data_IF_848669390871
#
_entry.id   IF_848669390871
#
_cell.length_a   1.000
_cell.length_b   1.000
_cell.length_c   1.000
_cell.angle_alpha   90.00
_cell.angle_beta   90.00
_cell.angle_gamma   90.00
#
_symmetry.space_group_name_H-M   'P 1'
#
loop_
_entity.id
_entity.type
_entity.pdbx_description
1 polymer ?
#
# COMPACT_ATOMS: atom_id res chain seq x y z
N UNK A 1 48.67 -19.98 25.48
CA UNK A 1 47.03 -20.55 26.12
C UNK A 1 45.84 -19.47 26.26
N UNK A 2 46.14 -18.65 26.91
CA UNK A 2 45.24 -17.54 27.92
C UNK A 2 44.93 -16.69 26.73
N UNK A 3 44.58 -16.03 25.51
CA UNK A 3 44.57 -15.09 24.75
C UNK A 3 43.40 -15.12 24.12
N UNK A 4 43.39 -17.03 23.45
CA UNK A 4 42.25 -17.72 22.83
C UNK A 4 41.09 -18.05 23.65
N UNK A 5 41.10 -18.50 25.04
CA UNK A 5 40.33 -18.27 25.77
C UNK A 5 39.68 -17.85 26.45
N UNK A 6 39.84 -16.74 26.58
CA UNK A 6 39.28 -15.08 26.64
C UNK A 6 38.91 -14.67 25.59
N UNK A 7 38.97 -14.52 24.10
CA UNK A 7 38.66 -14.17 23.21
C UNK A 7 37.41 -15.33 22.73
N UNK A 8 37.34 -17.08 22.92
CA UNK A 8 36.07 -17.51 23.41
C UNK A 8 35.02 -17.42 23.91
N UNK A 9 35.46 -17.19 25.08
CA UNK A 9 34.61 -16.43 26.47
C UNK A 9 33.88 -15.31 26.22
N UNK A 10 34.87 -14.28 24.86
CA UNK A 10 33.71 -13.10 25.10
C UNK A 10 33.24 -12.72 23.88
N UNK A 11 33.23 -13.94 22.64
CA UNK A 11 32.77 -14.47 21.82
C UNK A 11 31.20 -15.60 22.71
N UNK A 12 31.09 -16.00 23.08
CA UNK A 12 30.23 -17.14 23.87
C UNK A 12 29.29 -16.42 24.84
N UNK A 13 29.46 -15.24 25.06
CA UNK A 13 28.80 -13.67 25.91
C UNK A 13 28.34 -12.85 24.61
N UNK A 14 28.89 -12.59 24.07
CA UNK A 14 28.40 -11.73 22.73
C UNK A 14 27.44 -12.08 21.59
N UNK A 15 27.25 -13.49 21.41
CA UNK A 15 26.39 -14.14 20.76
C UNK A 15 25.00 -14.27 21.61
N UNK A 16 24.29 -14.43 22.77
CA UNK A 16 23.68 -15.01 23.94
C UNK A 16 22.83 -12.93 23.80
N UNK A 17 23.73 -11.98 23.83
CA UNK A 17 23.47 -10.63 23.99
C UNK A 17 22.69 -10.16 22.60
N UNK A 18 23.66 -10.23 20.98
CA UNK A 18 23.43 -10.06 20.49
C UNK A 18 21.96 -10.75 19.75
N UNK A 19 21.73 -11.82 20.39
CA UNK A 19 20.51 -12.53 19.98
C UNK A 19 19.19 -12.22 20.90
N UNK A 20 19.24 -11.79 22.34
CA UNK A 20 18.29 -10.87 23.52
C UNK A 20 18.26 -9.43 22.72
N UNK A 21 19.10 -8.44 21.90
CA UNK A 21 19.10 -7.18 21.40
C UNK A 21 18.25 -7.15 20.50
N UNK A 22 18.31 -8.82 19.36
CA UNK A 22 17.62 -8.59 17.95
C UNK A 22 16.26 -7.92 18.22
N UNK A 23 16.12 -6.81 17.05
CA UNK A 23 14.61 -6.49 17.19
C UNK A 23 14.02 -7.56 16.80
N UNK A 24 12.79 -7.79 17.81
CA UNK A 24 11.77 -8.15 17.61
C UNK A 24 10.74 -8.18 16.61
N UNK A 25 10.06 -9.08 15.68
CA UNK A 25 9.08 -8.61 14.56
C UNK A 25 8.01 -8.25 15.17
N UNK A 26 7.60 -6.45 14.98
CA UNK A 26 6.54 -6.33 15.75
C UNK A 26 5.18 -7.04 15.17
N UNK A 27 4.01 -7.47 16.12
CA UNK A 27 2.81 -8.21 15.30
C UNK A 27 2.38 -6.86 14.88
N UNK A 28 2.32 -5.87 14.06
CA UNK A 28 2.17 -4.61 13.22
C UNK A 28 0.82 -4.83 12.79
N UNK A 29 -0.10 -5.17 12.89
CA UNK A 29 -1.54 -4.88 12.54
C UNK A 29 -1.30 -3.92 11.61
N UNK A 30 -1.35 -3.96 10.35
CA UNK A 30 -2.00 -2.98 9.34
C UNK A 30 -3.26 -2.50 9.36
N UNK A 31 -3.26 -1.17 9.13
CA UNK A 31 -4.45 -0.64 8.37
C UNK A 31 -4.52 -0.17 7.33
N UNK A 32 -5.77 -0.06 6.26
CA UNK A 32 -5.68 0.18 4.95
C UNK A 32 -6.81 1.48 4.81
N UNK A 33 -6.67 2.19 4.74
CA UNK A 33 -7.09 3.50 4.71
C UNK A 33 -7.57 3.70 3.20
N UNK A 34 -8.68 3.82 2.81
CA UNK A 34 -9.02 4.52 1.40
C UNK A 34 -10.05 5.24 1.31
N UNK A 35 -10.07 6.57 0.83
CA UNK A 35 -10.66 7.61 0.15
C UNK A 35 -11.06 7.82 -0.99
N UNK A 36 -12.37 8.19 -1.21
CA UNK A 36 -13.22 8.61 -2.86
C UNK A 36 -13.90 10.33 -2.34
N UNK A 37 -14.14 10.58 -3.73
CA UNK A 37 -14.38 11.44 -3.56
C UNK A 37 -15.97 11.19 -4.03
N UNK A 38 -17.26 11.93 -3.71
CA UNK A 38 -18.15 11.49 -3.88
C UNK A 38 -19.29 12.95 -4.36
N UNK A 39 -19.01 13.26 -5.51
CA UNK A 39 -19.51 14.65 -5.72
C UNK A 39 -19.19 15.49 -4.44
N UNK A 40 -19.98 16.69 -3.85
CA UNK A 40 -19.00 17.20 -2.63
C UNK A 40 -18.86 16.65 -1.28
N UNK A 41 -18.45 15.47 -1.23
CA UNK A 41 -18.26 14.76 0.06
C UNK A 41 -17.17 13.61 -0.81
N UNK A 42 -16.36 13.62 0.56
CA UNK A 42 -14.81 12.39 0.72
C UNK A 42 -16.01 11.34 1.45
N UNK A 43 -16.09 10.58 1.19
CA UNK A 43 -16.34 8.79 1.82
C UNK A 43 -14.89 7.96 1.66
N UNK A 44 -14.42 7.76 3.05
CA UNK A 44 -13.30 7.18 2.98
C UNK A 44 -14.05 5.61 4.08
N UNK A 45 -13.11 4.73 4.31
CA UNK A 45 -13.27 3.35 4.52
C UNK A 45 -11.64 2.98 5.24
N UNK A 46 -11.39 2.51 6.37
CA UNK A 46 -10.77 2.15 7.18
C UNK A 46 -10.81 0.56 7.51
N UNK A 47 -10.21 -0.49 7.07
CA UNK A 47 -10.29 -1.93 7.73
C UNK A 47 -8.75 -2.24 8.44
N UNK A 48 -8.56 -2.77 9.37
CA UNK A 48 -7.09 -4.26 9.72
C UNK A 48 -6.91 -4.78 8.98
N UNK A 49 -5.78 -5.26 8.37
CA UNK A 49 -4.82 -6.54 8.07
C UNK A 49 -4.13 -7.03 8.28
N UNK A 50 -4.49 -8.84 8.68
CA UNK A 50 -5.59 -9.09 8.75
C UNK A 50 -6.54 -8.62 9.81
N UNK A 51 -8.13 -8.87 9.27
CA UNK A 51 -8.70 -8.13 9.86
C UNK A 51 -9.88 -7.17 9.90
N UNK A 52 -11.29 -6.87 10.63
CA UNK A 52 -12.25 -6.44 10.29
C UNK A 52 -12.39 -4.46 10.68
N UNK A 53 -13.72 -4.05 10.39
CA UNK A 53 -13.03 -2.68 9.93
C UNK A 53 -12.95 -2.16 10.84
N UNK A 54 -11.96 -0.57 11.39
CA UNK A 54 -11.74 0.37 12.06
C UNK A 54 -12.83 1.21 12.90
N UNK A 55 -13.27 0.25 13.86
CA UNK A 55 -14.96 1.02 14.64
C UNK A 55 -14.41 2.19 15.38
N UNK A 56 -15.09 3.08 15.53
CA UNK A 56 -14.99 4.35 16.35
C UNK A 56 -13.45 5.37 16.42
N UNK A 57 -13.14 4.80 14.66
CA UNK A 57 -11.66 5.64 14.78
C UNK A 57 -11.25 6.95 14.39
N UNK A 58 -10.36 7.46 14.63
CA UNK A 58 -10.60 9.51 14.24
C UNK A 58 -9.91 9.41 12.85
N UNK A 59 -10.65 10.09 12.26
CA UNK A 59 -10.33 10.69 10.97
C UNK A 59 -9.93 11.73 10.99
N UNK A 60 -8.75 12.46 10.85
CA UNK A 60 -8.21 13.51 10.72
C UNK A 60 -7.65 14.58 9.26
N UNK A 61 -8.29 15.72 8.59
CA UNK A 61 -8.18 15.53 7.20
C UNK A 61 -7.07 16.74 7.34
N UNK A 62 -5.94 17.01 6.88
CA UNK A 62 -5.30 17.76 6.90
C UNK A 62 -5.17 18.71 5.39
N UNK A 63 -4.50 19.85 5.09
CA UNK A 63 -4.21 20.10 4.17
C UNK A 63 -2.97 19.61 3.66
N UNK A 64 -2.55 19.51 2.02
CA UNK A 64 -1.52 18.63 1.78
C UNK A 64 -0.17 19.59 1.79
N UNK A 65 -0.67 20.80 1.42
CA UNK A 65 0.39 22.16 1.26
C UNK A 65 0.47 22.57 2.38
N UNK A 66 -0.11 22.95 3.37
CA UNK A 66 0.43 23.43 4.56
C UNK A 66 0.19 22.63 6.20
N UNK A 67 -0.14 21.66 5.92
CA UNK A 67 -0.48 20.79 7.37
C UNK A 67 -1.44 21.19 8.37
N UNK A 68 -2.08 21.96 7.58
CA UNK A 68 -3.11 22.53 8.62
C UNK A 68 -4.21 21.76 8.69
N UNK A 69 -4.89 20.99 10.14
CA UNK A 69 -5.90 20.36 10.48
C UNK A 69 -7.06 20.94 9.72
N UNK A 70 -8.07 20.33 8.79
CA UNK A 70 -9.20 21.29 8.54
C UNK A 70 -10.37 20.44 8.80
N UNK A 71 -10.50 19.33 9.48
CA UNK A 71 -11.80 18.64 9.55
C UNK A 71 -11.18 16.93 10.46
N UNK A 72 -12.17 17.23 11.24
CA UNK A 72 -12.38 15.71 12.19
C UNK A 72 -13.46 15.08 11.88
N UNK A 73 -13.37 13.60 11.90
CA UNK A 73 -14.59 12.66 11.53
C UNK A 73 -14.16 11.47 12.68
N UNK A 74 -15.28 10.43 12.78
CA UNK A 74 -15.07 9.22 13.22
C UNK A 74 -15.92 7.97 12.36
N UNK A 75 -15.03 7.18 12.36
CA UNK A 75 -16.04 5.95 11.80
C UNK A 75 -17.01 5.25 12.46
N UNK A 76 -17.69 4.66 11.44
CA UNK A 76 -19.23 4.41 11.99
C UNK A 76 -18.67 2.63 12.09
N UNK A 77 -19.61 2.14 12.66
CA UNK A 77 -19.41 0.25 12.45
C UNK A 77 -18.82 0.12 11.50
N UNK A 78 -19.19 0.12 10.59
CA UNK A 78 -18.60 -0.55 9.07
C UNK A 78 -17.11 0.06 8.33
N UNK A 79 -16.76 1.10 9.49
CA UNK A 79 -15.35 1.31 9.25
C UNK A 79 -15.45 2.72 8.42
N UNK A 80 -16.54 3.20 8.00
CA UNK A 80 -16.67 4.43 7.27
C UNK A 80 -17.09 5.44 7.78
N UNK A 81 -16.44 6.73 7.16
CA UNK A 81 -16.58 8.00 7.65
C UNK A 81 -16.92 8.61 6.14
N UNK A 82 -18.22 9.75 5.71
CA UNK A 82 -18.15 10.72 5.06
C UNK A 82 -18.36 11.97 5.35
N UNK A 83 -17.97 12.93 5.12
CA UNK A 83 -17.58 14.26 5.46
C UNK A 83 -17.63 15.69 4.11
N UNK A 84 -18.10 16.26 4.35
CA UNK A 84 -17.86 17.70 3.06
C UNK A 84 -16.39 17.98 2.79
N UNK A 85 -16.46 18.08 1.87
CA UNK A 85 -15.00 18.71 1.12
C UNK A 85 -14.59 20.01 1.65
N UNK A 86 -13.33 20.07 2.55
CA UNK A 86 -13.31 21.38 3.32
C UNK A 86 -13.19 22.57 2.44
N UNK A 87 -13.89 23.64 2.35
CA UNK A 87 -14.03 24.89 1.61
C UNK A 87 -12.58 25.71 1.33
N UNK A 88 -11.76 25.15 2.32
CA UNK A 88 -10.45 25.97 2.61
C UNK A 88 -9.43 25.10 1.11
N UNK A 89 -9.50 23.85 1.19
CA UNK A 89 -8.93 23.19 0.03
C UNK A 89 -9.71 22.98 -1.07
N UNK A 90 -10.74 23.29 -1.38
CA UNK A 90 -11.99 23.46 -2.53
C UNK A 90 -11.38 24.96 -3.13
N UNK A 91 -11.33 25.82 -2.37
CA UNK A 91 -10.77 27.16 -2.80
C UNK A 91 -9.61 27.69 -3.51
N UNK A 92 -8.46 27.06 -2.72
CA UNK A 92 -6.93 27.01 -2.49
C UNK A 92 -6.53 26.13 -3.74
N UNK A 93 -7.21 24.76 -4.27
CA UNK A 93 -6.42 23.41 -5.19
C UNK A 93 -5.68 23.25 -4.07
N UNK A 94 -6.15 22.65 -2.90
CA UNK A 94 -5.12 21.70 -1.70
C UNK A 94 -5.40 20.33 -1.93
N UNK A 95 -4.20 19.30 -2.06
CA UNK A 95 -4.68 17.65 -1.50
C UNK A 95 -4.89 17.64 -0.07
N UNK A 96 -5.87 16.79 0.17
CA UNK A 96 -6.23 16.40 1.51
C UNK A 96 -5.41 15.39 1.63
N UNK A 97 -4.91 15.29 3.29
CA UNK A 97 -4.40 14.34 3.51
C UNK A 97 -5.04 13.75 4.57
N UNK A 98 -5.96 12.73 4.41
CA UNK A 98 -6.77 12.09 5.07
C UNK A 98 -5.94 10.86 6.31
N UNK A 99 -5.84 11.19 7.71
CA UNK A 99 -5.34 10.22 8.67
C UNK A 99 -6.37 9.41 9.41
N UNK A 100 -6.50 8.25 9.44
CA UNK A 100 -7.34 7.33 10.18
C UNK A 100 -6.29 6.98 11.59
N UNK A 101 -6.91 7.25 12.49
CA UNK A 101 -5.84 6.66 14.16
C UNK A 101 -7.02 6.16 14.16
N UNK A 102 -6.42 4.74 14.59
CA UNK A 102 -7.60 3.45 15.17
C UNK A 102 -7.36 3.09 16.87
N UNK A 103 -6.30 3.59 16.86
CA UNK A 103 -6.23 3.74 18.56
C UNK A 103 -4.68 2.90 18.62
N UNK A 104 -4.21 2.51 19.83
CA UNK A 104 -2.87 1.52 20.02
C UNK A 104 -1.91 2.21 18.94
N UNK A 105 -1.39 3.34 18.52
CA UNK A 105 -0.72 3.66 17.49
C UNK A 105 -0.62 2.98 16.20
N UNK A 106 -1.65 2.67 15.76
CA UNK A 106 -2.21 1.88 14.69
C UNK A 106 -2.90 3.21 13.69
N UNK A 107 -2.00 3.51 12.50
CA UNK A 107 -2.29 4.70 11.62
C UNK A 107 -1.80 4.77 10.75
N UNK A 108 -2.59 5.18 9.25
CA UNK A 108 -2.37 5.16 7.67
C UNK A 108 -3.48 6.17 7.80
N UNK A 109 -2.24 6.86 6.56
CA UNK A 109 -3.27 7.82 5.39
C UNK A 109 -3.50 7.50 4.28
N UNK A 110 -4.62 8.31 3.50
CA UNK A 110 -5.00 8.86 2.18
C UNK A 110 -4.58 9.96 1.68
N UNK A 111 -3.91 10.28 0.22
CA UNK A 111 -4.43 11.48 -0.19
C UNK A 111 -5.63 11.78 -1.28
N UNK A 112 -6.35 11.94 -1.08
CA UNK A 112 -7.08 12.67 -2.32
C UNK A 112 -6.69 13.77 -2.78
N UNK A 113 -5.88 13.74 -3.99
CA UNK A 113 -5.69 14.75 -4.83
C UNK A 113 -6.65 15.81 -5.10
N UNK A 114 -6.65 17.33 -5.10
CA UNK A 114 -7.26 18.22 -5.66
C UNK A 114 -7.89 18.21 -7.13
N UNK A 115 -7.19 17.44 -8.13
CA UNK A 115 -7.99 16.89 -9.52
C UNK A 115 -9.03 15.96 -9.48
N UNK A 116 -9.52 15.24 -8.31
CA UNK A 116 -10.37 14.10 -7.88
C UNK A 116 -11.73 15.03 -7.55
N UNK A 117 -11.72 16.21 -6.82
CA UNK A 117 -12.91 17.12 -6.34
C UNK A 117 -12.94 18.57 -7.00
N UNK A 118 -11.73 19.16 -7.75
CA UNK A 118 -12.12 20.50 -8.02
C UNK A 118 -12.78 20.08 -9.62
N UNK A 119 -13.84 21.01 -10.10
CA UNK A 119 -14.67 20.92 -10.75
C UNK A 119 -13.62 20.93 -12.68
N UNK A 120 -13.25 20.10 -12.90
CA UNK A 120 -12.37 19.84 -13.95
C UNK A 120 -12.69 18.17 -14.56
N UNK A 121 -13.22 17.50 -15.51
CA UNK A 121 -13.22 16.39 -15.83
C UNK A 121 -13.43 14.96 -14.31
N UNK A 122 -14.06 15.27 -13.62
CA UNK A 122 -14.70 14.20 -12.88
C UNK A 122 -14.68 12.58 -13.08
N UNK A 123 -13.68 11.83 -12.98
CA UNK A 123 -14.18 10.77 -13.84
C UNK A 123 -13.96 9.36 -12.85
N UNK A 124 -15.01 9.25 -12.31
CA UNK A 124 -15.73 8.19 -11.42
C UNK A 124 -14.99 7.82 -10.61
N UNK A 125 -15.80 6.78 -9.82
CA UNK A 125 -15.18 6.45 -8.26
C UNK A 125 -14.24 5.23 -8.64
N UNK A 126 -12.92 5.06 -7.71
CA UNK A 126 -12.42 3.55 -7.55
C UNK A 126 -13.38 2.66 -6.81
N UNK A 127 -14.16 1.87 -7.33
CA UNK A 127 -14.87 0.87 -7.07
C UNK A 127 -13.64 -0.46 -6.53
N UNK A 128 -14.03 -0.68 -5.21
CA UNK A 128 -13.16 -1.83 -4.97
C UNK A 128 -14.41 -2.85 -4.45
N UNK A 129 -14.31 -4.02 -4.45
CA UNK A 129 -14.97 -5.15 -4.03
C UNK A 129 -16.95 -4.95 -3.92
N UNK A 130 -17.41 -5.75 -4.25
CA UNK A 130 -17.47 -7.68 -3.90
C UNK A 130 -19.03 -8.25 -4.95
N UNK A 131 -18.62 -9.29 -4.58
CA UNK A 131 -19.67 -10.29 -5.70
C UNK A 131 -20.65 -10.63 -5.14
N UNK A 132 -21.99 -11.36 -6.03
CA UNK A 132 -22.55 -12.50 -5.53
C UNK A 132 -23.91 -12.69 -6.57
N UNK A 133 -24.02 -13.48 -7.65
CA UNK A 133 -25.25 -14.40 -7.54
C UNK A 133 -25.71 -13.96 -8.82
N UNK A 134 -26.10 -15.63 -9.51
CA UNK A 134 -27.25 -15.82 -10.27
C UNK A 134 -26.92 -15.44 -11.88
N UNK A 135 -26.96 -16.93 -12.87
CA UNK A 135 -27.75 -17.10 -13.64
C UNK A 135 -28.85 -16.59 -14.38
N UNK A 136 -28.76 -17.03 -15.89
CA UNK A 136 -30.09 -17.43 -16.67
C UNK A 136 -29.80 -17.28 -17.81
N UNK A 137 -29.66 -18.22 -19.02
CA UNK A 137 -29.50 -18.92 -20.06
C UNK A 137 -30.72 -18.06 -21.34
N UNK A 138 -29.84 -18.29 -22.44
CA UNK A 138 -30.70 -18.20 -24.34
C UNK A 138 -31.31 -16.30 -24.15
N UNK A 139 -30.58 -16.39 -25.39
CA UNK A 139 -30.91 -16.41 -26.72
C UNK A 139 -32.61 -16.01 -27.25
N UNK A 140 -32.19 -14.25 -28.04
CA UNK A 140 -32.87 -14.41 -28.89
C UNK A 140 -32.26 -13.63 -30.15
N UNK A 141 -31.90 -14.41 -31.40
CA UNK A 141 -31.72 -13.79 -32.48
C UNK A 141 -32.39 -12.17 -32.83
N UNK A 142 -31.71 -11.73 -33.60
CA UNK A 142 -31.96 -10.64 -34.81
C UNK A 142 -33.40 -9.97 -35.04
N UNK A 143 -32.78 -8.55 -35.18
CA UNK A 143 -34.02 -7.44 -36.12
C UNK A 143 -32.89 -6.33 -36.24
N UNK A 144 -32.70 -6.22 -37.41
CA UNK A 144 -31.76 -5.57 -38.33
C UNK A 144 -32.56 -4.36 -38.22
N UNK A 145 -31.94 -3.44 -38.22
CA UNK A 145 -32.29 -2.04 -38.83
C UNK A 145 -30.86 -1.29 -39.00
N UNK A 146 -30.48 -1.09 -40.62
CA UNK A 146 -29.38 -0.39 -41.06
C UNK A 146 -29.45 1.05 -40.80
N UNK A 147 -28.56 1.84 -39.89
CA UNK A 147 -28.07 2.99 -39.97
C UNK A 147 -26.96 2.78 -40.06
N UNK A 148 -26.00 3.96 -40.44
CA UNK A 148 -24.54 4.02 -40.60
C UNK A 148 -23.96 4.41 -38.95
N UNK A 149 -24.41 3.71 -37.98
CA UNK A 149 -23.50 3.77 -36.73
C UNK A 149 -22.44 3.02 -37.17
N UNK A 150 -21.28 3.20 -36.30
CA UNK A 150 -19.96 3.29 -36.01
C UNK A 150 -19.99 1.78 -36.16
N UNK A 151 -19.35 0.86 -36.60
CA UNK A 151 -19.21 -0.62 -37.02
C UNK A 151 -18.73 -0.92 -35.46
N UNK A 152 -19.54 -2.06 -34.81
CA UNK A 152 -19.31 -2.63 -33.39
C UNK A 152 -17.51 -3.04 -33.37
N UNK A 153 -16.81 -3.38 -34.60
CA UNK A 153 -15.07 -3.15 -34.32
C UNK A 153 -14.72 -1.68 -33.85
N UNK A 154 -15.12 -0.98 -34.51
CA UNK A 154 -14.56 0.26 -34.27
C UNK A 154 -14.82 1.30 -32.89
N UNK A 155 -16.18 0.55 -31.89
CA UNK A 155 -16.59 0.66 -30.93
C UNK A 155 -15.94 -0.12 -30.07
N UNK A 156 -15.32 -1.02 -30.15
CA UNK A 156 -14.98 -2.05 -29.17
C UNK A 156 -13.29 -1.56 -29.08
N UNK A 157 -13.12 -0.83 -30.35
CA UNK A 157 -11.58 -0.57 -30.29
C UNK A 157 -11.54 0.42 -29.64
N UNK A 158 -12.31 1.61 -29.51
CA UNK A 158 -12.68 3.18 -28.83
C UNK A 158 -12.75 2.89 -27.36
N UNK A 159 -13.49 1.85 -26.98
CA UNK A 159 -13.54 0.97 -25.71
C UNK A 159 -12.43 0.65 -24.91
N UNK A 160 -11.93 -0.69 -25.79
CA UNK A 160 -10.79 -1.27 -25.48
C UNK A 160 -9.71 -0.42 -25.28
N UNK A 161 -9.57 0.91 -25.61
CA UNK A 161 -8.64 2.02 -25.78
C UNK A 161 -8.55 2.81 -24.66
N UNK A 162 -9.66 3.25 -24.32
CA UNK A 162 -10.38 4.04 -23.18
C UNK A 162 -10.13 3.19 -22.19
N UNK A 163 -10.53 1.95 -22.07
CA UNK A 163 -10.49 1.16 -20.94
C UNK A 163 -8.65 0.75 -20.54
N UNK A 164 -8.27 0.34 -21.75
CA UNK A 164 -6.37 0.15 -21.11
C UNK A 164 -6.04 1.74 -20.72
N UNK A 165 -6.32 2.79 -21.31
CA UNK A 165 -5.98 4.11 -20.90
C UNK A 165 -6.55 4.16 -19.25
N UNK A 166 -7.86 3.98 -19.13
CA UNK A 166 -7.94 3.89 -17.28
C UNK A 166 -7.80 2.70 -16.05
N UNK A 167 -7.27 1.77 -17.02
CA UNK A 167 -6.71 0.65 -16.46
C UNK A 167 -5.07 0.41 -16.39
N UNK A 168 -4.11 0.94 -17.38
CA UNK A 168 -2.96 1.30 -17.32
C UNK A 168 -2.17 2.05 -16.04
N UNK A 169 -2.95 2.93 -14.91
CA UNK A 169 -2.30 3.20 -13.66
C UNK A 169 -3.02 2.37 -12.60
N UNK A 170 -4.01 1.82 -12.71
CA UNK A 170 -4.38 0.74 -11.31
C UNK A 170 -3.66 -0.52 -11.81
N UNK A 171 -3.39 -0.80 -12.71
CA UNK A 171 -1.65 -2.01 -12.95
C UNK A 171 -0.75 -1.59 -12.67
N UNK A 172 -0.24 -0.62 -12.69
CA UNK A 172 1.02 0.52 -12.07
C UNK A 172 1.10 0.42 -10.73
N UNK A 173 0.43 1.00 -10.58
CA UNK A 173 -0.11 0.88 -8.52
C UNK A 173 -0.11 -0.66 -8.01
N UNK A 174 -1.23 -1.62 -8.74
CA UNK A 174 -1.09 -2.87 -7.83
C UNK A 174 0.05 -3.42 -8.47
N UNK A 175 1.29 -2.78 -9.36
CA UNK A 175 2.71 -3.86 -9.61
C UNK A 175 3.67 -3.13 -8.34
N UNK A 176 3.33 -1.80 -8.12
CA UNK A 176 4.54 -0.91 -7.01
C UNK A 176 3.91 -1.63 -6.22
N UNK A 177 2.83 -1.90 -5.33
CA UNK A 177 2.11 -2.11 -4.13
C UNK A 177 2.44 -3.53 -3.94
N UNK A 178 2.86 -4.52 -5.29
CA UNK A 178 3.51 -5.85 -4.95
C UNK A 178 5.01 -5.64 -5.33
N UNK A 179 5.48 -4.56 -3.88
CA UNK A 179 7.06 -4.80 -3.57
C UNK A 179 7.27 -6.56 -2.99
N UNK A 180 8.04 -6.74 -3.55
CA UNK A 180 8.22 -8.28 -2.96
C UNK A 180 8.89 -8.14 -1.29
N UNK A 181 8.27 -8.96 0.05
CA UNK A 181 8.75 -8.66 0.81
C UNK A 181 9.62 -9.49 1.31
N UNK A 182 10.83 -9.04 1.97
CA UNK A 182 12.16 -9.70 1.98
C UNK A 182 12.08 -10.90 2.43
N UNK A 183 12.31 -11.76 1.53
CA UNK A 183 12.30 -13.34 2.26
C UNK A 183 13.21 -13.18 2.91
N UNK A 184 12.77 -14.50 3.31
CA UNK A 184 14.25 -15.61 4.27
C UNK A 184 15.23 -15.46 3.42
N UNK A 185 15.45 -16.14 2.23
CA UNK A 185 16.07 -16.42 0.90
C UNK A 185 17.06 -15.30 1.06
N UNK A 186 16.67 -14.01 0.83
CA UNK A 186 17.34 -13.16 0.99
C UNK A 186 18.53 -12.71 2.08
N UNK A 187 18.04 -12.83 3.36
CA UNK A 187 18.65 -12.69 4.43
C UNK A 187 19.79 -13.35 4.36
N UNK A 188 19.10 -14.79 4.20
CA UNK A 188 20.22 -15.99 4.22
C UNK A 188 21.45 -16.04 3.14
N UNK A 189 20.83 -15.55 2.12
CA UNK A 189 21.44 -15.11 0.87
C UNK A 189 22.76 -14.09 1.62
N UNK A 190 22.20 -13.14 2.05
CA UNK A 190 23.46 -12.08 2.21
C UNK A 190 24.04 -12.20 3.22
N UNK A 191 23.58 -12.69 4.48
CA UNK A 191 24.57 -13.50 5.22
C UNK A 191 25.56 -14.36 4.66
N UNK A 192 25.10 -15.62 3.86
CA UNK A 192 26.17 -16.58 2.70
C UNK A 192 27.31 -15.74 2.56
N UNK A 193 26.65 -14.12 1.28
CA UNK A 193 27.98 -13.40 1.15
C UNK A 193 28.57 -13.18 2.04
N UNK A 194 28.55 -12.40 3.22
CA UNK A 194 29.40 -11.96 4.14
C UNK A 194 30.19 -12.91 4.54
N UNK A 195 29.89 -13.64 5.16
CA UNK A 195 30.45 -14.71 5.63
C UNK A 195 31.21 -15.51 4.72
N UNK A 196 31.27 -15.76 3.41
CA UNK A 196 31.51 -16.33 2.16
C UNK A 196 32.88 -15.59 1.69
N UNK A 197 32.83 -13.80 1.42
CA UNK A 197 33.56 -12.68 1.64
C UNK A 197 34.93 -13.29 2.25
N UNK A 198 33.90 -13.06 3.62
CA UNK A 198 35.20 -12.97 5.34
C UNK A 198 35.81 -14.83 5.04
N UNK A 199 35.07 -15.78 4.90
CA UNK A 199 36.09 -16.92 4.59
C UNK A 199 37.00 -16.79 3.80
N UNK A 200 37.13 -16.44 2.52
CA UNK A 200 38.05 -16.13 1.53
C UNK A 200 38.91 -15.23 1.98
N UNK A 201 38.63 -14.21 2.35
CA UNK A 201 39.66 -13.31 3.33
C UNK A 201 40.68 -13.86 3.87
N UNK A 202 40.02 -14.65 5.00
CA UNK A 202 40.82 -15.45 6.32
C UNK A 202 41.46 -16.13 5.75
N UNK A 203 41.37 -17.46 4.61
CA UNK A 203 42.09 -18.38 4.02
C UNK A 203 43.05 -17.80 3.05
N UNK A 204 42.96 -16.55 2.59
CA UNK A 204 44.84 -16.19 2.27
C UNK A 204 45.10 -15.38 3.38
N UNK A 205 45.09 -14.67 4.41
CA UNK A 205 45.52 -14.10 5.50
C UNK A 205 46.51 -15.41 6.18
N UNK A 206 45.72 -16.52 6.10
CA UNK A 206 46.09 -17.83 7.42
C UNK A 206 47.05 -18.47 6.03
N UNK A 207 47.44 -18.44 4.94
CA UNK A 207 48.18 -18.92 3.89
C UNK A 207 49.28 -17.90 3.99
N UNK A 208 49.78 -16.38 4.17
CA UNK A 208 50.43 -15.57 4.48
C UNK A 208 51.21 -15.60 5.65
N UNK A 209 50.58 -16.01 6.43
CA UNK A 209 51.54 -16.35 8.05
C UNK A 209 52.20 -18.13 7.91
N UNK A 210 51.99 -18.56 6.87
CA UNK A 210 52.44 -20.36 7.00
C UNK A 210 53.49 -19.89 5.80
N UNK A 211 54.44 -18.44 5.15
CA UNK A 211 55.31 -18.67 3.83
C UNK A 211 55.75 -17.64 4.55
N UNK A 212 56.73 -17.42 5.50
CA UNK A 212 57.73 -16.93 6.01
C UNK A 212 58.34 -17.82 7.73
#
# INVERSE_FOLDING_TARGET
MGAHVKSVFLLFLFFPLVLVLAPRPGSCHRINVFCWVEGVRITCEAKFTPGGPVKRGRIFVYSGKTGEKLLTAATDQHGRATFDIPEKARKNGWDLKVVCNAEMGHKNFWIVRADEFLPGESGAPPAAGDGAGKTVEKDVEQGSVKRPGPSSRELETVFSRILDARLAPIRRDIAELKEKPVSLQDVLGGLGYIFGMAGVAFYFLGRREKRD
#
